data_IF_834882509684
#
_entry.id   IF_834882509684
#
_cell.length_a   1.000
_cell.length_b   1.000
_cell.length_c   1.000
_cell.angle_alpha   90.00
_cell.angle_beta   90.00
_cell.angle_gamma   90.00
#
_symmetry.space_group_name_H-M   'P 1'
#
loop_
_entity.id
_entity.type
_entity.pdbx_description
1 polymer ?
#
# COMPACT_ATOMS: atom_id res chain seq x y z
N UNK A 1 35.48 5.56 0.57
CA UNK A 1 35.39 5.39 -1.42
C UNK A 1 37.11 4.96 -2.15
N UNK A 2 38.22 5.70 -1.80
CA UNK A 2 39.25 5.44 -1.98
C UNK A 2 39.57 4.02 -2.27
N UNK A 3 39.45 3.15 -0.68
CA UNK A 3 39.73 1.68 -0.86
C UNK A 3 39.45 0.92 -1.44
N UNK A 4 37.91 1.14 -1.87
CA UNK A 4 37.10 0.19 -2.66
C UNK A 4 38.01 0.11 -4.45
N UNK A 5 38.04 1.68 -4.71
CA UNK A 5 38.27 1.98 -5.99
C UNK A 5 39.80 1.19 -6.06
N UNK A 6 40.42 1.57 -4.97
CA UNK A 6 42.09 0.69 -4.60
C UNK A 6 41.90 -0.88 -5.40
N UNK A 7 41.11 -1.70 -4.30
CA UNK A 7 40.61 -3.01 -4.27
C UNK A 7 39.99 -3.59 -5.72
N UNK A 8 39.19 -2.72 -6.37
CA UNK A 8 38.66 -3.00 -7.64
C UNK A 8 39.77 -2.72 -8.44
N UNK A 9 40.74 -1.98 -8.91
CA UNK A 9 42.35 -1.97 -9.53
C UNK A 9 42.95 -2.86 -9.44
N UNK A 10 43.25 -3.35 -8.23
CA UNK A 10 43.78 -4.65 -7.91
C UNK A 10 43.41 -5.81 -8.44
N UNK A 11 41.45 -6.38 -8.02
CA UNK A 11 41.48 -7.11 -8.62
C UNK A 11 41.68 -7.25 -10.17
N UNK A 12 41.07 -6.40 -10.71
CA UNK A 12 41.56 -6.36 -12.21
C UNK A 12 42.53 -6.47 -12.29
N UNK A 13 43.80 -6.06 -12.17
CA UNK A 13 45.20 -6.40 -12.45
C UNK A 13 44.92 -8.40 -12.05
N UNK A 14 44.90 -8.62 -11.13
CA UNK A 14 45.12 -10.23 -11.03
C UNK A 14 44.15 -10.89 -11.83
N UNK A 15 43.10 -10.45 -11.96
CA UNK A 15 41.95 -11.24 -12.88
C UNK A 15 42.83 -11.50 -14.37
N UNK A 16 42.99 -10.13 -14.73
CA UNK A 16 44.30 -10.34 -16.26
C UNK A 16 45.29 -11.07 -16.12
N UNK A 17 45.90 -11.03 -15.00
CA UNK A 17 47.23 -12.29 -15.06
C UNK A 17 46.94 -13.34 -14.68
N UNK A 18 45.70 -13.76 -13.99
CA UNK A 18 45.29 -15.34 -13.76
C UNK A 18 44.73 -15.66 -15.26
N UNK A 19 44.08 -14.68 -16.17
CA UNK A 19 43.16 -15.17 -17.46
C UNK A 19 44.60 -15.41 -18.14
N UNK A 20 45.74 -14.74 -18.72
CA UNK A 20 46.77 -14.97 -19.32
C UNK A 20 48.25 -15.77 -18.32
N UNK A 21 47.59 -16.66 -17.51
CA UNK A 21 48.15 -17.94 -16.85
C UNK A 21 49.55 -17.40 -16.27
N UNK A 22 49.39 -16.44 -15.91
CA UNK A 22 51.07 -15.69 -15.22
C UNK A 22 50.69 -15.77 -14.07
N UNK A 23 49.23 -15.39 -13.43
CA UNK A 23 49.20 -15.26 -11.88
C UNK A 23 48.40 -16.12 -11.24
N UNK A 24 48.73 -16.36 -9.83
CA UNK A 24 48.22 -17.14 -8.91
C UNK A 24 46.69 -17.15 -8.91
N UNK A 25 46.01 -18.56 -8.96
CA UNK A 25 44.77 -18.26 -8.32
C UNK A 25 44.80 -17.77 -6.98
N UNK A 26 45.14 -17.90 -6.12
CA UNK A 26 45.33 -17.65 -5.01
C UNK A 26 45.38 -15.91 -4.62
N UNK A 27 46.07 -15.51 -5.70
CA UNK A 27 45.87 -14.01 -5.20
C UNK A 27 44.85 -13.24 -6.33
N UNK A 28 44.68 -13.72 -7.00
CA UNK A 28 43.08 -13.57 -7.93
C UNK A 28 41.77 -13.74 -7.17
N UNK A 29 41.81 -15.08 -6.12
CA UNK A 29 40.69 -15.07 -5.08
C UNK A 29 40.79 -14.19 -4.11
N UNK A 30 42.04 -13.86 -2.98
CA UNK A 30 42.20 -12.83 -2.61
C UNK A 30 41.71 -11.42 -2.59
N UNK A 31 42.02 -11.17 -3.79
CA UNK A 31 41.41 -9.79 -4.24
C UNK A 31 40.08 -9.56 -4.51
N UNK A 32 39.35 -10.95 -5.24
CA UNK A 32 38.06 -10.76 -5.04
C UNK A 32 37.84 -10.33 -4.16
N UNK A 33 38.07 -11.79 -3.03
CA UNK A 33 37.39 -11.38 -1.53
C UNK A 33 37.37 -9.72 -0.90
N UNK A 34 38.49 -9.22 -0.77
CA UNK A 34 39.23 -8.07 -0.47
C UNK A 34 38.27 -7.10 -1.09
N UNK A 35 37.67 -7.09 -2.66
CA UNK A 35 36.97 -6.29 -3.30
C UNK A 35 35.44 -6.83 -2.80
N UNK A 36 34.89 -7.62 -3.03
CA UNK A 36 33.75 -8.39 -2.35
C UNK A 36 33.32 -7.63 -0.77
N UNK A 37 34.45 -7.90 -0.25
CA UNK A 37 33.84 -7.38 1.39
C UNK A 37 34.05 -5.85 1.11
N UNK A 38 34.80 -5.30 0.81
CA UNK A 38 34.65 -3.48 0.37
C UNK A 38 33.13 -2.80 -0.18
N UNK A 39 32.89 -4.03 -1.01
CA UNK A 39 31.54 -3.53 -1.66
C UNK A 39 30.56 -4.07 -0.36
N UNK A 40 29.84 -5.19 0.26
CA UNK A 40 29.50 -5.56 1.19
C UNK A 40 29.15 -4.44 2.41
N UNK A 41 30.50 -3.99 2.63
CA UNK A 41 30.90 -2.53 3.52
C UNK A 41 30.27 -2.12 3.58
N UNK A 42 30.38 -1.23 2.08
CA UNK A 42 29.48 0.30 1.54
C UNK A 42 28.01 -0.01 1.61
N UNK A 43 27.83 -1.24 0.86
CA UNK A 43 26.63 -1.10 0.95
C UNK A 43 25.29 -1.11 2.41
N UNK A 44 25.82 -2.09 3.40
CA UNK A 44 25.68 -1.98 5.18
C UNK A 44 25.73 -0.21 5.10
N UNK A 45 26.84 0.55 4.99
CA UNK A 45 26.87 1.83 5.51
C UNK A 45 26.07 2.59 5.04
N UNK A 46 25.66 2.39 3.59
CA UNK A 46 24.53 2.83 2.74
C UNK A 46 22.84 2.39 3.50
N UNK A 47 22.85 1.37 3.55
CA UNK A 47 21.62 1.31 4.19
C UNK A 47 21.51 1.84 5.94
N UNK A 48 22.36 1.50 6.33
CA UNK A 48 22.10 2.50 7.73
C UNK A 48 22.00 3.62 7.34
N UNK A 49 22.37 4.32 6.75
CA UNK A 49 22.70 5.84 5.94
C UNK A 49 20.88 6.34 6.05
N UNK A 50 20.64 5.36 4.54
CA UNK A 50 19.01 5.42 4.47
C UNK A 50 18.18 5.57 5.67
N UNK A 51 18.14 4.92 6.48
CA UNK A 51 17.79 4.00 7.46
C UNK A 51 17.66 5.38 8.75
N UNK A 52 18.91 6.48 8.84
CA UNK A 52 18.88 7.54 9.37
C UNK A 52 17.64 8.76 8.52
N UNK A 53 17.43 8.80 7.51
CA UNK A 53 16.42 9.58 6.63
C UNK A 53 15.42 9.08 6.69
N UNK A 54 14.07 9.02 7.07
CA UNK A 54 13.01 9.44 7.37
C UNK A 54 12.18 9.96 5.84
N UNK A 55 11.86 9.22 5.06
CA UNK A 55 11.09 9.57 3.91
C UNK A 55 9.71 9.14 3.61
N UNK A 56 9.34 10.19 3.30
CA UNK A 56 7.52 9.92 2.59
C UNK A 56 7.31 8.79 1.71
N UNK A 57 6.53 7.40 2.25
CA UNK A 57 6.72 6.31 1.66
C UNK A 57 5.97 6.35 0.08
N UNK A 58 4.67 7.52 0.31
CA UNK A 58 4.02 7.65 -0.81
C UNK A 58 3.31 9.52 -1.12
N UNK A 59 2.89 9.79 -2.02
CA UNK A 59 2.39 11.41 -2.01
C UNK A 59 1.18 11.22 -0.84
N UNK A 60 1.18 12.38 -0.19
CA UNK A 60 0.02 12.67 1.08
C UNK A 60 0.27 13.91 1.32
N UNK A 61 -0.60 14.15 2.49
CA UNK A 61 -1.39 15.17 3.12
C UNK A 61 -0.76 14.79 4.59
N UNK A 62 0.35 15.52 5.55
CA UNK A 62 0.71 15.15 6.74
C UNK A 62 -0.55 15.41 7.63
N UNK A 63 -0.76 14.79 8.30
CA UNK A 63 -2.12 15.55 9.50
C UNK A 63 -2.03 15.26 10.63
N UNK A 64 -0.63 14.57 11.47
CA UNK A 64 -0.13 15.11 12.37
C UNK A 64 1.55 14.98 12.38
N UNK A 65 2.19 15.93 13.61
CA UNK A 65 3.25 15.61 13.39
C UNK A 65 3.78 15.27 15.19
N UNK A 66 4.30 13.91 15.48
CA UNK A 66 3.74 13.83 16.47
C UNK A 66 5.57 14.72 17.77
N UNK A 67 6.28 14.39 16.87
CA UNK A 67 7.34 14.46 17.19
C UNK A 67 8.37 15.75 16.50
N UNK A 68 9.01 16.38 17.17
CA UNK A 68 9.83 18.03 16.57
C UNK A 68 10.77 17.72 15.88
N UNK A 69 11.55 18.27 15.28
CA UNK A 69 12.85 18.46 15.04
C UNK A 69 13.85 18.76 16.43
N UNK A 70 14.57 17.95 16.47
CA UNK A 70 15.50 17.81 17.69
C UNK A 70 15.19 16.88 18.86
N UNK A 71 14.29 16.75 18.67
CA UNK A 71 13.68 15.95 19.80
C UNK A 71 14.24 13.96 19.23
N UNK A 72 14.55 13.20 20.30
CA UNK A 72 14.64 11.99 19.89
C UNK A 72 13.93 11.05 19.85
N UNK A 73 14.51 10.39 18.20
CA UNK A 73 13.71 9.39 17.73
C UNK A 73 13.69 8.15 18.74
N UNK A 74 12.82 7.52 18.88
CA UNK A 74 12.37 6.39 19.65
C UNK A 74 11.85 5.32 18.50
N UNK A 75 12.76 4.08 18.53
CA UNK A 75 12.40 3.00 17.17
C UNK A 75 10.61 2.54 18.01
N UNK A 76 9.50 1.82 17.24
CA UNK A 76 8.36 1.71 17.27
C UNK A 76 7.20 2.98 18.27
N UNK A 77 8.18 4.31 17.52
CA UNK A 77 6.67 5.40 18.07
C UNK A 77 6.45 5.99 16.81
N UNK A 78 5.44 6.60 16.63
CA UNK A 78 4.77 7.09 15.42
C UNK A 78 5.42 8.45 15.24
N UNK A 79 6.52 9.13 14.60
CA UNK A 79 6.57 10.22 14.09
C UNK A 79 5.85 10.75 13.41
N UNK A 80 5.38 10.69 12.50
CA UNK A 80 3.80 11.42 11.66
C UNK A 80 2.73 10.45 11.18
N UNK A 81 1.75 11.19 10.76
CA UNK A 81 0.48 10.56 10.40
C UNK A 81 0.80 11.05 8.72
N UNK A 82 0.78 10.24 7.75
CA UNK A 82 0.76 10.74 6.41
C UNK A 82 -0.34 10.02 5.56
N UNK A 83 -1.68 10.95 5.08
CA UNK A 83 -2.83 9.97 4.48
C UNK A 83 -2.51 10.48 2.99
N UNK A 84 -3.06 9.88 1.94
CA UNK A 84 -3.52 9.78 0.78
C UNK A 84 -5.03 9.79 0.88
N UNK A 85 -5.21 11.12 0.18
CA UNK A 85 -6.41 11.17 -0.14
C UNK A 85 -7.30 10.98 -1.16
N UNK A 86 -6.65 10.75 -2.35
CA UNK A 86 -6.76 10.73 -3.84
C UNK A 86 -7.62 9.50 -4.06
N UNK A 87 -7.59 8.69 -3.20
CA UNK A 87 -8.33 6.72 -3.71
C UNK A 87 -8.55 6.44 -2.23
N UNK A 88 -10.14 6.96 -1.95
CA UNK A 88 -10.60 6.10 -0.57
C UNK A 88 -11.27 4.82 -0.92
N UNK A 89 -11.09 4.24 0.04
CA UNK A 89 -11.66 2.42 0.25
C UNK A 89 -13.14 2.83 0.99
N UNK A 90 -14.10 2.57 0.51
CA UNK A 90 -15.25 2.43 1.48
C UNK A 90 -15.56 0.67 1.71
N UNK A 91 -15.60 0.83 2.94
CA UNK A 91 -15.74 -0.31 3.63
C UNK A 91 -16.95 -0.64 4.54
N UNK A 92 -17.92 -1.96 3.64
CA UNK A 92 -19.92 -2.23 4.33
C UNK A 92 -19.67 -3.53 5.28
N UNK A 93 -20.42 -4.07 5.85
CA UNK A 93 -20.71 -5.05 6.04
C UNK A 93 -22.03 -5.56 6.31
N UNK A 94 -22.60 -6.50 5.27
CA UNK A 94 -23.45 -7.23 4.88
C UNK A 94 -24.15 -8.51 5.66
N UNK A 95 -24.95 -8.60 6.13
CA UNK A 95 -25.62 -10.12 6.69
C UNK A 95 -25.44 -11.17 5.31
N UNK A 96 -25.11 -12.50 6.22
CA UNK A 96 -24.47 -13.61 5.73
C UNK A 96 -25.83 -14.19 4.60
N UNK A 97 -27.15 -13.76 4.79
CA UNK A 97 -27.78 -14.40 3.78
C UNK A 97 -27.94 -13.35 2.26
N UNK A 98 -27.34 -12.23 2.19
CA UNK A 98 -26.64 -11.79 0.98
C UNK A 98 -26.19 -12.41 0.02
N UNK A 99 -25.47 -13.18 1.09
CA UNK A 99 -23.27 -13.49 0.32
C UNK A 99 -23.90 -14.40 -1.01
N UNK A 100 -25.02 -14.83 -1.30
CA UNK A 100 -25.45 -15.61 -2.62
C UNK A 100 -25.77 -14.90 -3.73
N UNK A 101 -25.99 -13.66 -3.84
CA UNK A 101 -26.96 -12.89 -4.61
C UNK A 101 -25.72 -11.46 -4.98
N UNK A 102 -24.85 -11.10 -3.82
CA UNK A 102 -24.16 -10.11 -4.05
C UNK A 102 -22.37 -10.43 -4.28
N UNK A 103 -21.91 -10.24 -5.95
CA UNK A 103 -20.64 -10.09 -6.42
C UNK A 103 -19.70 -9.16 -6.57
N UNK A 104 -18.50 -9.57 -6.71
CA UNK A 104 -17.66 -8.41 -7.44
C UNK A 104 -17.80 -8.11 -9.00
N UNK A 105 -17.86 -6.52 -8.58
CA UNK A 105 -18.32 -6.19 -10.25
C UNK A 105 -19.90 -5.57 -10.22
N UNK A 106 -20.54 -6.42 -8.98
CA UNK A 106 -22.16 -5.12 -8.59
C UNK A 106 -22.12 -4.13 -8.43
N UNK A 107 -22.67 -3.50 -9.51
CA UNK A 107 -23.45 -1.74 -8.90
C UNK A 107 -23.84 -1.76 -7.49
N UNK A 108 -23.61 -0.75 -6.85
CA UNK A 108 -23.59 -0.33 -5.66
C UNK A 108 -23.40 1.42 -5.44
N UNK A 109 -24.33 1.85 -5.20
CA UNK A 109 -25.00 3.33 -4.86
C UNK A 109 -24.48 3.64 -3.47
N UNK A 110 -23.16 4.47 -3.52
CA UNK A 110 -22.77 5.53 -2.23
C UNK A 110 -23.39 6.75 -2.18
N UNK A 111 -24.00 6.83 -1.02
CA UNK A 111 -24.54 8.13 -0.84
C UNK A 111 -23.88 8.62 0.38
N UNK A 112 -23.75 9.97 0.80
CA UNK A 112 -22.74 10.67 2.01
C UNK A 112 -24.05 11.70 2.53
N UNK A 113 -24.40 11.05 3.46
CA UNK A 113 -25.02 12.22 4.98
C UNK A 113 -24.91 13.16 4.62
N UNK A 114 -23.28 13.68 4.72
CA UNK A 114 -22.94 15.36 4.37
C UNK A 114 -23.33 15.95 3.64
N UNK A 115 -23.27 15.13 2.58
CA UNK A 115 -23.01 15.97 1.00
C UNK A 115 -24.22 14.95 0.58
N UNK A 116 -25.78 15.32 0.61
CA UNK A 116 -26.93 14.46 -0.12
C UNK A 116 -26.88 15.06 -1.79
N UNK A 117 -26.46 15.70 -2.08
CA UNK A 117 -26.32 15.78 -3.95
C UNK A 117 -25.06 15.13 -4.08
N UNK A 118 -24.08 14.34 -3.54
CA UNK A 118 -22.90 13.59 -3.92
C UNK A 118 -23.72 11.89 -3.73
N UNK A 119 -24.13 11.97 -4.98
CA UNK A 119 -24.68 10.06 -5.16
C UNK A 119 -23.43 9.48 -6.29
N UNK A 120 -23.18 8.21 -5.98
CA UNK A 120 -21.89 7.65 -7.04
C UNK A 120 -22.67 6.15 -7.07
N UNK A 121 -22.54 5.58 -7.98
CA UNK A 121 -22.69 4.53 -8.81
C UNK A 121 -21.12 3.72 -9.04
N UNK A 122 -21.02 3.13 -8.32
CA UNK A 122 -19.70 2.24 -8.49
C UNK A 122 -19.47 1.03 -8.55
N UNK A 123 -18.29 -0.37 -8.74
CA UNK A 123 -19.10 -1.40 -8.29
C UNK A 123 -18.25 -2.09 -7.52
N UNK A 124 -18.62 -3.17 -6.67
CA UNK A 124 -17.75 -4.04 -5.52
C UNK A 124 -16.78 -3.95 -6.06
N UNK A 125 -15.45 -3.41 -5.73
CA UNK A 125 -14.16 -4.29 -5.75
C UNK A 125 -13.88 -5.37 -5.04
N UNK A 126 -14.43 -6.20 -3.83
CA UNK A 126 -13.93 -7.38 -3.27
C UNK A 126 -14.91 -7.59 -2.26
N UNK A 127 -15.16 -8.57 -2.22
CA UNK A 127 -16.31 -9.28 -1.55
C UNK A 127 -15.66 -10.22 -0.28
N UNK A 128 -15.85 -10.38 0.72
CA UNK A 128 -14.97 -11.01 1.85
C UNK A 128 -15.62 -12.38 1.72
N UNK A 129 -14.09 -13.69 1.92
CA UNK A 129 -14.65 -15.13 1.88
C UNK A 129 -15.04 -15.50 2.86
N UNK A 130 -14.78 -14.89 4.13
CA UNK A 130 -14.87 -15.30 5.28
C UNK A 130 -16.67 -14.48 6.19
N UNK A 131 -16.95 -15.00 6.78
CA UNK A 131 -18.50 -15.22 7.52
C UNK A 131 -17.34 -14.42 9.02
N UNK A 132 -17.79 -13.08 9.60
CA UNK A 132 -17.77 -12.90 10.92
C UNK A 132 -18.47 -13.84 11.99
N UNK A 133 -18.05 -14.86 13.15
CA UNK A 133 -19.19 -15.06 13.74
C UNK A 133 -20.14 -14.44 14.77
N UNK A 134 -19.46 -13.34 15.16
CA UNK A 134 -20.61 -12.78 16.14
C UNK A 134 -21.54 -11.63 15.46
N UNK A 135 -21.23 -10.86 14.33
CA UNK A 135 -21.86 -10.22 14.19
C UNK A 135 -22.99 -10.96 12.56
N UNK A 136 -22.01 -12.28 12.30
CA UNK A 136 -22.78 -12.81 10.82
C UNK A 136 -23.18 -11.91 9.57
N UNK A 137 -21.75 -11.15 9.75
CA UNK A 137 -21.82 -10.44 8.29
C UNK A 137 -20.62 -11.14 7.59
N UNK A 138 -20.94 -10.92 6.12
CA UNK A 138 -19.53 -10.32 5.70
C UNK A 138 -18.77 -8.81 4.48
N UNK A 139 -17.73 -8.68 4.66
CA UNK A 139 -17.01 -7.63 4.33
C UNK A 139 -17.18 -7.61 3.01
N UNK A 140 -17.89 -6.31 2.43
CA UNK A 140 -17.99 -5.75 1.14
C UNK A 140 -17.21 -4.24 1.14
N UNK A 141 -16.34 -4.20 0.22
CA UNK A 141 -15.34 -3.12 0.00
C UNK A 141 -15.33 -2.58 -1.75
N UNK A 142 -15.23 -1.20 -1.65
CA UNK A 142 -15.72 -0.45 -3.07
C UNK A 142 -14.49 0.57 -2.91
N UNK A 143 -14.34 0.82 -3.80
CA UNK A 143 -13.19 2.60 -4.38
C UNK A 143 -13.51 2.95 -4.96
N UNK A 144 -13.46 4.70 -4.15
CA UNK A 144 -14.20 5.83 -4.74
C UNK A 144 -13.00 6.59 -4.73
N UNK A 145 -13.17 7.16 -6.19
CA UNK A 145 -12.03 8.36 -6.45
C UNK A 145 -12.46 9.86 -5.86
N UNK A 146 -11.69 10.78 -4.75
CA UNK A 146 -12.00 11.71 -4.26
C UNK A 146 -11.77 12.82 -4.63
N UNK A 147 -11.94 13.25 -5.66
CA UNK A 147 -12.17 14.71 -6.41
C UNK A 147 -11.86 15.79 -5.52
N UNK A 148 -11.09 16.34 -5.53
CA UNK A 148 -11.43 17.58 -4.53
C UNK A 148 -11.05 17.34 -3.06
N UNK A 149 -10.67 16.44 -2.81
CA UNK A 149 -10.56 15.88 -1.35
C UNK A 149 -11.93 16.37 -0.18
N UNK A 150 -12.67 16.23 -1.05
CA UNK A 150 -14.23 16.77 -0.31
C UNK A 150 -14.55 15.32 0.93
N UNK A 151 -14.49 14.24 0.56
CA UNK A 151 -14.43 13.12 1.39
C UNK A 151 -13.78 13.06 1.86
N UNK A 152 -13.57 12.47 3.76
CA UNK A 152 -12.64 12.16 4.70
C UNK A 152 -12.37 11.21 5.26
N UNK A 153 -11.27 10.54 5.12
CA UNK A 153 -11.24 9.28 6.03
C UNK A 153 -12.23 9.36 7.10
N UNK A 154 -12.80 8.18 7.65
CA UNK A 154 -13.66 7.92 8.26
C UNK A 154 -14.93 8.59 8.60
N UNK A 155 -15.45 9.49 7.37
CA UNK A 155 -16.55 9.52 6.91
C UNK A 155 -17.54 8.52 7.34
N UNK A 156 -18.91 8.71 7.63
CA UNK A 156 -20.01 7.70 7.48
C UNK A 156 -20.35 7.72 5.92
N UNK A 157 -20.81 7.04 5.24
CA UNK A 157 -21.49 6.94 4.17
C UNK A 157 -22.67 5.62 4.18
N UNK A 158 -23.56 5.62 3.10
CA UNK A 158 -24.38 4.73 3.10
C UNK A 158 -24.53 3.87 2.02
N UNK A 159 -24.42 2.45 1.86
CA UNK A 159 -24.09 1.91 0.84
C UNK A 159 -25.41 0.74 0.66
N UNK A 160 -26.00 1.26 -0.76
CA UNK A 160 -27.11 0.41 -0.83
C UNK A 160 -27.07 -0.25 -2.11
N UNK A 161 -26.91 -1.85 -1.99
CA UNK A 161 -26.88 -2.78 -2.73
C UNK A 161 -27.86 -3.62 -3.08
N UNK A 162 -28.39 -3.49 -4.37
CA UNK A 162 -29.37 -4.60 -5.19
C UNK A 162 -29.01 -6.01 -4.94
N UNK A 163 -29.85 -6.75 -4.19
CA UNK A 163 -29.95 -7.86 -3.89
C UNK A 163 -30.79 -9.07 -5.01
N UNK A 164 -31.74 -8.09 -5.87
CA UNK A 164 -32.57 -8.23 -6.44
C UNK A 164 -33.47 -7.70 -7.65
N UNK A 165 -33.18 -7.92 -8.81
CA UNK A 165 -33.16 -7.21 -9.97
C UNK A 165 -34.29 -7.82 -10.77
N UNK A 166 -35.45 -7.38 -11.39
CA UNK A 166 -37.15 -7.79 -12.19
C UNK A 166 -37.11 -7.20 -13.12
N UNK A 167 -36.48 -7.02 -14.11
CA UNK A 167 -37.25 -5.91 -15.28
C UNK A 167 -38.45 -6.07 -15.93
N UNK A 168 -39.35 -7.27 -15.52
CA UNK A 168 -40.20 -7.58 -16.03
C UNK A 168 -41.73 -7.50 -14.95
N UNK A 169 -41.02 -7.10 -13.43
CA UNK A 169 -41.77 -6.93 -12.98
C UNK A 169 -43.26 -5.63 -12.82
N UNK A 170 -44.73 -6.32 -13.01
CA UNK A 170 -45.69 -5.10 -12.57
C UNK A 170 -45.49 -4.40 -11.71
N UNK A 171 -45.61 -3.29 -11.50
CA UNK A 171 -45.63 -2.67 -10.40
C UNK A 171 -47.06 -1.66 -10.17
N UNK A 172 -47.56 -1.92 -9.16
CA UNK A 172 -48.83 -1.21 -8.58
C UNK A 172 -48.42 -0.22 -7.64
N UNK A 173 -48.93 1.01 -7.65
CA UNK A 173 -48.97 2.30 -6.83
C UNK A 173 -49.18 1.64 -5.49
N UNK A 174 -48.62 1.71 -4.46
CA UNK A 174 -48.55 1.47 -2.89
C UNK A 174 -50.14 2.29 -2.27
N UNK A 175 -50.84 3.17 -2.80
CA UNK A 175 -52.00 3.92 -3.09
C UNK A 175 -53.16 3.47 -3.51
N UNK A 176 -52.76 2.17 -4.03
CA UNK A 176 -54.03 1.53 -4.79
C UNK A 176 -54.38 0.10 -4.39
N UNK A 177 -53.61 0.13 -3.41
CA UNK A 177 -53.86 -1.39 -2.19
C UNK A 177 -54.22 -0.82 -0.68
#
# INVERSE_FOLDING_TARGET
KTNLELARKTFQKQKRLWQDSVGSEMQYLEAKNRKENLVNRLETLREQLDMSEIKAPFDGIVEAVNQKAGEMGNPGVRMMHLVNLEKLKIKSELAEQYMAHVQEGDPVRIRFPAYPEMIKTIPITRKGSVIDQGSRTFAVETRIDNYNGKIKPNQICIMEVNDYVNDSALVVPSEVI
#
